data_IF_569502522255
#
_entry.id   IF_569502522255
#
_cell.length_a   1.000
_cell.length_b   1.000
_cell.length_c   1.000
_cell.angle_alpha   90.00
_cell.angle_beta   90.00
_cell.angle_gamma   90.00
#
_symmetry.space_group_name_H-M   'P 1'
#
loop_
_entity.id
_entity.type
_entity.pdbx_description
1 polymer ?
#
# COMPACT_ATOMS: atom_id res chain seq x y z
N UNK A 1 -17.90 24.00 -16.50
CA UNK A 1 -17.11 22.32 -16.90
C UNK A 1 -18.03 21.17 -16.31
N UNK A 2 -18.36 20.08 -17.30
CA UNK A 2 -19.69 19.77 -16.29
C UNK A 2 -18.73 18.53 -15.73
N UNK A 3 -19.12 18.59 -14.35
CA UNK A 3 -18.47 17.96 -13.33
C UNK A 3 -17.75 16.09 -13.74
N UNK A 4 -17.05 15.72 -13.60
CA UNK A 4 -17.17 14.23 -13.84
C UNK A 4 -17.61 12.77 -13.40
N UNK A 5 -19.04 13.25 -13.64
CA UNK A 5 -19.68 12.19 -12.86
C UNK A 5 -19.87 10.85 -13.01
N UNK A 6 -18.90 10.29 -14.17
CA UNK A 6 -18.71 8.90 -14.94
C UNK A 6 -17.30 8.42 -14.45
N UNK A 7 -16.01 9.60 -13.97
CA UNK A 7 -15.01 8.93 -14.50
C UNK A 7 -14.57 7.51 -13.02
N UNK A 8 -14.42 6.41 -13.70
CA UNK A 8 -14.17 5.31 -13.00
C UNK A 8 -12.48 5.36 -12.91
N UNK A 9 -11.73 5.86 -13.58
CA UNK A 9 -10.27 5.59 -13.88
C UNK A 9 -9.77 6.78 -13.51
N UNK A 10 -8.66 6.72 -13.40
CA UNK A 10 -7.81 8.11 -12.74
C UNK A 10 -6.55 7.80 -12.80
N UNK A 11 -5.28 8.48 -13.60
CA UNK A 11 -3.50 8.74 -13.84
C UNK A 11 -3.11 9.69 -13.66
N UNK A 12 -2.49 9.71 -12.47
CA UNK A 12 -1.48 11.07 -12.89
C UNK A 12 -0.44 10.62 -12.35
N UNK A 13 0.27 11.31 -12.87
CA UNK A 13 2.05 11.77 -13.06
C UNK A 13 2.51 12.93 -12.47
N UNK A 14 3.17 13.07 -11.36
CA UNK A 14 3.60 14.25 -10.88
C UNK A 14 4.95 14.60 -10.53
N UNK A 15 5.21 15.49 -9.92
CA UNK A 15 6.75 15.80 -9.04
C UNK A 15 6.54 16.03 -8.01
N UNK A 16 6.42 15.57 -7.04
CA UNK A 16 6.26 15.91 -5.86
C UNK A 16 7.20 16.96 -4.97
N UNK A 17 8.29 17.26 -5.81
CA UNK A 17 9.21 18.66 -5.21
C UNK A 17 8.80 19.62 -5.22
N UNK A 18 7.59 19.88 -5.60
CA UNK A 18 6.88 21.34 -6.22
C UNK A 18 5.55 21.21 -5.28
N UNK A 19 5.17 20.43 -4.44
CA UNK A 19 3.75 20.19 -4.45
C UNK A 19 3.45 20.52 -3.11
N UNK A 20 2.82 21.29 -2.62
CA UNK A 20 2.31 22.27 -1.20
C UNK A 20 1.45 21.51 -0.82
N UNK A 21 1.55 21.10 0.89
CA UNK A 21 0.19 20.61 1.45
C UNK A 21 -1.14 21.25 1.36
N UNK A 22 -1.40 22.37 0.60
CA UNK A 22 -3.02 22.88 0.14
C UNK A 22 -3.02 22.58 -1.25
N UNK A 23 -2.20 22.26 -2.06
CA UNK A 23 -2.40 21.69 -3.19
C UNK A 23 -2.97 19.97 -3.11
N UNK A 24 -2.47 19.34 -2.21
CA UNK A 24 -2.49 17.94 -1.53
C UNK A 24 -4.02 17.93 -1.18
N UNK A 25 -4.34 18.85 -0.33
CA UNK A 25 -5.53 19.15 0.39
C UNK A 25 -6.94 18.99 -0.41
N UNK A 26 -6.36 20.35 -1.92
CA UNK A 26 -7.31 20.42 -2.94
C UNK A 26 -7.38 19.14 -3.70
N UNK A 27 -6.18 18.17 -3.71
CA UNK A 27 -6.64 17.39 -4.91
C UNK A 27 -7.16 15.93 -3.88
N UNK A 28 -7.18 16.42 -2.97
CA UNK A 28 -7.47 14.97 -1.87
C UNK A 28 -9.53 15.10 -1.68
N UNK A 29 -9.92 16.45 -1.59
CA UNK A 29 -11.21 17.35 -1.48
C UNK A 29 -11.89 16.62 -2.92
N UNK A 30 -11.32 17.25 -4.02
CA UNK A 30 -11.37 16.92 -5.36
C UNK A 30 -11.71 15.20 -5.59
N UNK A 31 -10.95 14.43 -5.48
CA UNK A 31 -11.09 12.80 -5.21
C UNK A 31 -12.03 12.31 -4.55
N UNK A 32 -12.43 13.08 -3.66
CA UNK A 32 -13.49 12.31 -2.53
C UNK A 32 -15.07 13.02 -3.16
N UNK A 33 -14.82 13.95 -3.65
CA UNK A 33 -16.37 14.22 -4.54
C UNK A 33 -16.50 13.32 -5.86
N UNK A 34 -15.54 12.29 -6.05
CA UNK A 34 -15.66 11.17 -7.22
C UNK A 34 -16.67 10.22 -6.63
N UNK A 35 -17.49 10.14 -6.92
CA UNK A 35 -18.64 8.96 -6.61
C UNK A 35 -18.30 8.02 -7.14
N UNK A 36 -17.95 7.42 -8.20
CA UNK A 36 -17.58 6.72 -9.35
C UNK A 36 -15.97 5.90 -9.00
N UNK A 37 -15.11 6.26 -8.88
CA UNK A 37 -13.79 5.92 -8.61
C UNK A 37 -13.90 4.63 -8.29
N UNK A 38 -12.91 4.07 -9.42
CA UNK A 38 -12.62 2.66 -8.96
C UNK A 38 -11.24 2.03 -8.87
N UNK A 39 -10.94 2.64 -10.20
CA UNK A 39 -9.27 2.76 -9.98
C UNK A 39 -8.46 4.19 -10.27
N UNK A 40 -7.35 4.11 -9.23
CA UNK A 40 -6.50 5.33 -9.71
C UNK A 40 -4.99 4.95 -9.75
N UNK A 41 -4.42 5.30 -10.65
CA UNK A 41 -2.64 4.67 -10.44
C UNK A 41 -1.97 6.27 -10.22
N UNK A 42 -1.07 6.33 -9.33
CA UNK A 42 -0.65 7.33 -9.47
C UNK A 42 1.25 7.06 -9.42
N UNK A 43 2.02 7.68 -10.30
CA UNK A 43 3.43 7.91 -10.52
C UNK A 43 3.75 9.05 -9.32
N UNK A 44 4.80 8.83 -8.97
CA UNK A 44 5.42 10.61 -8.36
C UNK A 44 6.93 9.97 -8.32
N UNK A 45 7.80 10.56 -9.12
CA UNK A 45 9.09 11.29 -9.56
C UNK A 45 9.80 11.10 -8.25
N UNK A 46 9.49 12.73 -7.89
CA UNK A 46 10.66 12.59 -6.44
C UNK A 46 9.23 12.72 -5.25
N UNK A 47 9.65 12.26 -3.88
CA UNK A 47 8.60 12.37 -3.20
C UNK A 47 9.30 12.60 -1.74
N UNK A 48 8.31 13.94 -1.19
CA UNK A 48 8.61 13.83 0.29
C UNK A 48 7.85 13.12 1.31
N UNK A 49 8.10 12.81 1.94
CA UNK A 49 7.49 11.68 2.64
C UNK A 49 5.95 11.89 3.29
N UNK A 50 5.99 12.77 4.46
CA UNK A 50 5.15 12.96 4.84
C UNK A 50 3.65 13.11 3.95
N UNK A 51 3.88 14.15 3.24
CA UNK A 51 2.78 14.51 2.17
C UNK A 51 2.41 12.94 1.47
N UNK A 52 3.15 12.01 0.92
CA UNK A 52 2.60 10.82 0.11
C UNK A 52 2.08 10.24 1.41
N UNK A 53 2.38 9.92 2.68
CA UNK A 53 1.74 8.88 3.31
C UNK A 53 0.48 9.59 3.62
N UNK A 54 0.54 10.71 3.91
CA UNK A 54 -1.27 11.22 3.69
C UNK A 54 -2.02 10.87 2.37
N UNK A 55 -1.96 11.34 1.75
CA UNK A 55 -1.89 11.19 0.07
C UNK A 55 -2.29 9.35 0.42
N UNK A 56 -1.53 8.19 0.31
CA UNK A 56 -2.34 6.60 0.52
C UNK A 56 -2.71 6.45 1.49
N UNK A 57 -2.76 6.99 2.45
CA UNK A 57 -4.31 6.73 3.60
C UNK A 57 -5.30 7.08 3.48
N UNK A 58 -5.13 8.84 2.62
CA UNK A 58 -6.53 9.12 2.53
C UNK A 58 -6.83 8.00 1.14
N UNK A 59 -6.41 7.86 0.34
CA UNK A 59 -6.93 6.67 -0.85
C UNK A 59 -7.17 5.56 -0.03
N UNK A 60 -7.26 5.03 1.05
CA UNK A 60 -7.69 3.80 1.36
C UNK A 60 -9.01 4.13 2.08
N UNK A 61 -9.46 5.47 2.07
CA UNK A 61 -10.44 5.55 3.02
C UNK A 61 -11.55 6.16 1.66
N UNK A 62 -11.05 6.09 0.16
CA UNK A 62 -11.87 6.25 -0.68
C UNK A 62 -13.20 5.28 -0.66
N UNK A 63 -14.44 4.92 -0.98
CA UNK A 63 -15.33 4.22 -0.61
C UNK A 63 -15.39 3.36 -1.78
N UNK A 64 -15.19 4.02 -2.44
CA UNK A 64 -15.55 3.41 -4.12
C UNK A 64 -14.11 2.55 -4.90
N UNK A 65 -12.68 2.86 -4.41
CA UNK A 65 -11.49 2.29 -4.92
C UNK A 65 -11.44 1.42 -4.80
N UNK A 66 -11.52 0.52 -5.88
CA UNK A 66 -10.96 -1.30 -5.76
C UNK A 66 -9.49 -1.58 -6.28
N UNK A 67 -8.96 -0.44 -7.05
CA UNK A 67 -7.81 -0.69 -7.67
C UNK A 67 -6.90 0.70 -7.23
N UNK A 68 -5.95 0.35 -6.57
CA UNK A 68 -4.98 1.70 -6.11
C UNK A 68 -3.41 0.97 -6.61
N UNK A 69 -2.96 1.83 -7.72
CA UNK A 69 -1.36 1.73 -7.78
C UNK A 69 -0.58 3.05 -7.58
N UNK A 70 0.71 2.73 -6.67
CA UNK A 70 1.16 4.04 -6.89
C UNK A 70 2.66 3.09 -6.87
N UNK A 71 3.27 4.26 -7.61
CA UNK A 71 4.64 4.12 -8.09
C UNK A 71 5.16 5.51 -7.89
N UNK A 72 6.60 5.24 -7.47
CA UNK A 72 7.38 6.02 -6.86
C UNK A 72 8.80 6.39 -7.51
N UNK A 73 9.56 7.28 -7.59
CA UNK A 73 10.49 6.94 -8.01
C UNK A 73 11.93 6.95 -7.44
N UNK A 74 12.20 8.39 -6.61
CA UNK A 74 13.13 8.26 -5.70
C UNK A 74 12.48 8.25 -4.47
N UNK A 75 12.45 7.37 -3.46
CA UNK A 75 12.16 8.01 -1.49
C UNK A 75 13.27 7.19 -1.12
N UNK A 76 14.12 8.33 -0.65
CA UNK A 76 15.31 7.99 0.44
C UNK A 76 14.65 8.08 1.83
N UNK A 77 13.71 7.83 2.13
CA UNK A 77 12.86 7.40 3.55
C UNK A 77 12.50 6.11 3.22
N UNK A 78 12.34 5.71 4.76
CA UNK A 78 11.72 4.25 4.85
C UNK A 78 10.73 4.42 5.51
N UNK A 79 9.21 4.03 5.09
CA UNK A 79 7.97 4.28 5.92
C UNK A 79 7.97 4.07 7.04
N UNK A 80 7.83 4.70 7.96
CA UNK A 80 7.76 4.70 9.34
C UNK A 80 6.07 5.07 9.91
N UNK A 81 5.72 3.49 10.64
CA UNK A 81 4.74 3.39 11.00
C UNK A 81 3.24 4.17 10.69
N UNK A 82 2.88 3.32 9.41
CA UNK A 82 1.38 3.92 9.10
C UNK A 82 0.18 3.21 10.00
N UNK A 83 0.45 2.34 10.89
CA UNK A 83 -0.35 1.68 11.85
C UNK A 83 -1.49 2.51 11.85
N UNK A 84 -1.30 3.60 12.88
CA UNK A 84 -2.05 4.18 13.65
C UNK A 84 -3.20 4.94 12.53
N UNK A 85 -2.55 5.20 11.05
CA UNK A 85 -3.42 5.75 10.62
C UNK A 85 -4.62 4.93 8.93
N UNK A 86 -3.77 4.00 8.85
CA UNK A 86 -4.24 2.79 8.30
C UNK A 86 -6.54 2.79 9.21
N UNK A 87 -7.04 2.82 7.63
CA UNK A 87 -8.75 2.62 8.47
C UNK A 87 -8.63 0.88 8.64
N UNK A 88 -9.60 0.89 9.85
CA UNK A 88 -10.03 -0.19 10.23
C UNK A 88 -10.84 -1.24 9.15
N UNK A 89 -11.50 -0.70 8.43
CA UNK A 89 -11.52 -1.40 7.32
C UNK A 89 -11.58 -0.56 5.39
N UNK A 90 -11.42 -1.12 4.14
CA UNK A 90 -11.41 -0.52 3.04
C UNK A 90 -11.98 -1.45 2.34
N UNK A 91 -11.90 -1.22 0.87
CA UNK A 91 -12.22 -1.40 -0.36
C UNK A 91 -11.93 -2.01 -1.41
N UNK A 92 -10.18 -2.44 -1.21
CA UNK A 92 -9.29 -2.22 -2.31
C UNK A 92 -9.30 -3.83 -2.50
N UNK A 93 -9.40 -3.88 -3.55
CA UNK A 93 -9.06 -5.83 -4.46
C UNK A 93 -7.71 -5.87 -5.35
N UNK A 94 -7.24 -4.44 -5.38
CA UNK A 94 -6.08 -4.31 -5.68
C UNK A 94 -4.77 -3.65 -5.76
N UNK A 95 -3.56 -4.04 -4.98
CA UNK A 95 -2.77 -2.82 -4.16
C UNK A 95 -1.74 -3.25 -5.00
N UNK A 96 -1.32 -2.25 -5.42
CA UNK A 96 0.31 -1.84 -5.89
C UNK A 96 1.22 -0.82 -5.04
N UNK A 97 2.19 -0.60 -4.12
CA UNK A 97 2.90 0.58 -3.74
C UNK A 97 4.15 -0.20 -4.08
N UNK A 98 5.03 0.73 -5.21
CA UNK A 98 5.94 0.05 -5.51
C UNK A 98 7.08 1.84 -5.15
N UNK A 99 8.48 1.26 -5.08
CA UNK A 99 9.66 2.46 -4.74
C UNK A 99 9.62 3.58 -3.80
N UNK A 100 8.50 2.57 -2.92
CA UNK A 100 8.68 3.34 -1.11
C UNK A 100 8.61 1.80 -0.66
N UNK A 101 9.48 1.52 -0.02
CA UNK A 101 9.28 0.07 0.86
C UNK A 101 8.73 -0.04 2.37
N UNK A 102 7.65 -1.04 2.89
CA UNK A 102 7.15 -0.81 3.66
C UNK A 102 7.27 -1.70 4.93
N UNK A 103 7.26 -1.57 6.18
CA UNK A 103 7.27 -2.26 7.41
C UNK A 103 6.52 -3.56 7.06
N UNK A 104 6.60 -4.79 7.66
CA UNK A 104 5.85 -6.33 7.56
C UNK A 104 5.05 -6.44 8.45
N UNK A 105 4.87 -5.18 9.43
CA UNK A 105 3.54 -4.82 9.94
C UNK A 105 2.65 -4.26 9.68
N UNK A 106 2.78 -3.35 8.45
CA UNK A 106 2.02 -2.25 7.93
C UNK A 106 1.30 -3.58 6.95
N UNK A 107 2.11 -3.92 5.97
CA UNK A 107 1.59 -4.93 4.84
C UNK A 107 0.06 -6.07 5.92
N UNK A 108 0.88 -6.72 6.95
CA UNK A 108 -0.27 -6.98 7.43
C UNK A 108 -1.62 -6.38 8.29
N UNK A 109 -1.05 -5.12 8.30
CA UNK A 109 -2.49 -4.64 8.89
C UNK A 109 -3.34 -4.25 7.99
N UNK A 110 -2.86 -3.67 6.48
CA UNK A 110 -3.50 -3.89 5.33
C UNK A 110 -4.25 -4.95 5.03
N UNK A 111 -3.47 -6.33 5.12
CA UNK A 111 -3.62 -7.42 4.45
C UNK A 111 -5.38 -7.46 5.14
N UNK A 112 -5.29 -7.21 6.38
CA UNK A 112 -6.46 -7.37 7.45
C UNK A 112 -7.21 -6.82 7.80
N UNK A 113 -7.11 -5.53 7.26
CA UNK A 113 -8.15 -4.56 7.31
C UNK A 113 -8.75 -4.67 5.86
N UNK A 114 -8.68 -5.29 4.88
CA UNK A 114 -9.20 -5.20 3.30
C UNK A 114 -9.44 -6.77 3.60
N UNK A 115 -10.84 -7.55 3.89
CA UNK A 115 -11.23 -8.58 2.89
C UNK A 115 -11.40 -8.99 2.05
N UNK A 116 -11.43 -7.65 0.81
CA UNK A 116 -11.90 -8.02 -0.21
C UNK A 116 -10.41 -8.07 -1.88
N UNK A 117 -9.28 -7.65 -0.21
CA UNK A 117 -7.63 -7.80 -1.19
C UNK A 117 -7.38 -9.08 -1.88
N UNK A 118 -7.48 -8.99 -3.29
CA UNK A 118 -7.08 -9.97 -4.30
C UNK A 118 -5.63 -9.64 -4.66
N UNK A 119 -5.09 -9.03 -5.38
CA UNK A 119 -3.89 -8.69 -5.52
C UNK A 119 -3.01 -7.91 -4.90
N UNK A 120 -1.67 -8.38 -4.05
CA UNK A 120 -0.57 -7.38 -3.44
C UNK A 120 0.79 -7.39 -4.51
N UNK A 121 1.16 -6.24 -5.16
CA UNK A 121 2.43 -6.17 -5.49
C UNK A 121 3.08 -4.65 -4.61
N UNK A 122 3.82 -5.37 -3.39
CA UNK A 122 4.34 -3.96 -2.75
C UNK A 122 6.41 -4.71 -2.20
N UNK A 123 6.88 -3.16 -2.25
CA UNK A 123 8.04 -3.69 -1.52
C UNK A 123 8.28 -3.56 -0.16
N UNK A 124 9.06 -3.89 0.71
CA UNK A 124 9.66 -4.16 1.63
C UNK A 124 10.84 -4.13 2.26
N UNK A 125 10.85 -3.16 3.34
CA UNK A 125 12.21 -2.81 4.22
C UNK A 125 12.61 -4.29 5.13
N UNK A 126 13.87 -3.79 5.65
CA UNK A 126 14.82 -4.97 6.68
C UNK A 126 13.47 -5.13 7.82
N UNK A 127 13.28 -6.62 7.69
CA UNK A 127 12.78 -7.13 8.75
C UNK A 127 13.49 -7.14 10.02
N UNK A 128 14.72 -7.03 10.15
CA UNK A 128 15.89 -7.40 11.40
C UNK A 128 15.53 -6.70 12.27
N UNK A 129 15.34 -5.29 12.54
CA UNK A 129 15.22 -5.11 13.25
C UNK A 129 13.70 -4.78 14.21
N UNK A 130 12.81 -5.60 13.98
CA UNK A 130 11.62 -5.53 15.26
C UNK A 130 11.11 -6.62 15.42
N UNK A 131 11.65 -7.79 15.06
CA UNK A 131 11.58 -9.05 16.10
C UNK A 131 12.16 -8.82 17.59
N UNK A 132 12.89 -7.30 17.85
CA UNK A 132 12.66 -7.01 19.44
C UNK A 132 11.69 -6.37 19.87
N UNK A 133 10.80 -5.81 18.81
CA UNK A 133 9.84 -4.57 19.49
C UNK A 133 8.36 -6.13 19.79
N UNK A 134 8.85 -6.36 20.82
CA UNK A 134 7.31 -7.71 21.39
C UNK A 134 5.98 -7.04 21.22
N UNK A 135 5.58 -6.06 20.72
CA UNK A 135 4.61 -5.36 21.00
C UNK A 135 2.93 -5.40 20.20
N UNK A 136 3.17 -5.77 18.77
CA UNK A 136 2.27 -6.14 17.65
C UNK A 136 2.53 -7.44 17.49
N UNK A 137 1.98 -8.78 17.85
CA UNK A 137 1.73 -9.87 17.32
C UNK A 137 0.25 -9.71 16.44
N UNK A 138 0.49 -9.26 15.59
CA UNK A 138 -0.71 -9.33 14.42
C UNK A 138 -1.24 -10.81 13.89
N UNK A 139 -2.26 -11.42 14.92
CA UNK A 139 -2.38 -12.40 14.42
C UNK A 139 -3.06 -12.68 13.20
N UNK A 140 -2.82 -12.70 11.63
CA UNK A 140 -3.08 -12.78 10.49
C UNK A 140 -4.40 -14.23 10.85
N UNK A 141 -5.47 -13.52 11.41
CA UNK A 141 -6.24 -14.68 11.63
C UNK A 141 -7.19 -15.52 10.47
N UNK A 142 -7.33 -14.58 8.91
CA UNK A 142 -6.96 -15.42 7.85
C UNK A 142 -7.58 -14.45 7.04
N UNK A 143 -7.09 -14.60 5.73
CA UNK A 143 -7.16 -13.72 4.47
C UNK A 143 -7.56 -14.61 3.10
N UNK A 144 -8.85 -14.59 3.18
CA UNK A 144 -9.59 -15.76 2.19
C UNK A 144 -9.66 -15.43 0.93
N UNK A 145 -9.40 -14.20 0.38
CA UNK A 145 -9.45 -13.41 -1.09
C UNK A 145 -8.23 -12.90 -1.56
N UNK A 146 -7.34 -13.51 -1.18
CA UNK A 146 -5.42 -12.98 -1.41
C UNK A 146 -4.91 -14.23 -2.30
N UNK A 147 -4.93 -13.81 -3.89
CA UNK A 147 -4.91 -14.78 -4.72
C UNK A 147 -3.62 -14.32 -5.20
N UNK A 148 -3.05 -13.37 -5.42
CA UNK A 148 -1.80 -12.86 -6.20
C UNK A 148 -1.17 -11.66 -5.23
N UNK A 149 0.35 -12.77 -4.47
CA UNK A 149 1.30 -11.92 -3.71
C UNK A 149 2.50 -11.85 -4.54
N UNK A 150 3.04 -11.08 -4.45
CA UNK A 150 4.33 -10.20 -5.27
C UNK A 150 4.89 -9.00 -4.22
N UNK A 151 6.32 -9.62 -3.77
CA UNK A 151 7.02 -9.37 -2.33
C UNK A 151 8.25 -8.97 -2.81
N UNK A 152 8.60 -7.61 -3.07
CA UNK A 152 10.07 -7.07 -2.93
C UNK A 152 11.13 -6.43 -2.03
N UNK A 153 12.03 -7.54 -2.03
CA UNK A 153 12.82 -7.34 -0.23
C UNK A 153 13.94 -6.59 -0.67
N UNK A 154 14.26 -6.33 0.16
CA UNK A 154 15.93 -4.74 0.06
C UNK A 154 16.89 -5.65 0.54
N UNK A 155 16.60 -6.74 1.36
CA UNK A 155 17.57 -7.80 2.35
C UNK A 155 17.18 -9.35 2.28
N UNK A 156 18.07 -10.57 1.99
CA UNK A 156 18.25 -11.62 1.88
C UNK A 156 18.10 -11.87 3.30
N UNK A 157 17.46 -11.54 4.19
CA UNK A 157 16.95 -12.17 6.26
C UNK A 157 15.90 -13.51 6.15
N UNK A 158 16.21 -14.64 6.43
CA UNK A 158 15.58 -16.25 6.65
C UNK A 158 14.74 -15.38 7.21
N UNK A 159 14.29 -14.40 8.52
CA UNK A 159 13.03 -14.19 9.15
C UNK A 159 12.02 -14.13 8.35
N UNK A 160 12.18 -13.16 7.37
CA UNK A 160 11.41 -13.14 6.31
C UNK A 160 10.19 -14.08 5.72
N UNK A 161 11.41 -14.56 5.66
CA UNK A 161 10.72 -15.98 4.48
C UNK A 161 9.68 -17.31 5.54
N UNK A 162 10.24 -16.80 7.35
CA UNK A 162 9.58 -17.50 7.98
C UNK A 162 8.06 -16.74 8.18
N UNK A 163 8.44 -15.25 7.92
CA UNK A 163 7.54 -14.50 7.87
C UNK A 163 6.50 -14.27 7.03
N UNK A 164 6.87 -14.60 5.55
CA UNK A 164 6.03 -15.24 4.24
C UNK A 164 5.21 -16.29 4.71
N UNK A 165 6.09 -17.58 5.04
CA UNK A 165 5.55 -18.76 5.46
C UNK A 165 4.22 -18.76 6.77
N UNK A 166 3.89 -17.87 7.30
CA UNK A 166 3.14 -17.68 8.00
C UNK A 166 2.15 -17.12 7.28
N UNK A 167 1.86 -15.94 6.48
CA UNK A 167 1.23 -15.26 5.76
C UNK A 167 0.09 -16.61 4.97
N UNK A 168 0.76 -17.38 4.51
CA UNK A 168 0.62 -18.62 3.32
C UNK A 168 0.02 -19.50 4.17
N UNK A 169 0.39 -19.75 5.27
CA UNK A 169 -0.72 -20.78 6.12
C UNK A 169 -1.76 -19.71 6.56
N UNK A 170 -1.61 -19.00 6.70
CA UNK A 170 -3.00 -18.05 7.03
C UNK A 170 -3.62 -17.86 5.63
N UNK A 171 -3.41 -18.25 4.25
CA UNK A 171 -3.79 -17.63 3.41
C UNK A 171 -4.38 -19.30 2.28
N UNK A 172 -5.38 -19.58 1.71
CA UNK A 172 -4.92 -21.03 1.40
C UNK A 172 -6.05 -21.07 -0.68
N UNK A 173 -6.53 -19.58 -0.55
CA UNK A 173 -6.71 -19.06 -2.04
C UNK A 173 -5.11 -18.39 -3.16
N UNK A 174 -3.96 -18.51 -2.44
CA UNK A 174 -2.88 -17.77 -3.45
C UNK A 174 -2.51 -18.87 -4.51
N UNK A 175 -2.53 -18.34 -5.39
CA UNK A 175 -2.65 -19.15 -6.49
C UNK A 175 -1.18 -18.23 -7.64
N UNK A 176 -0.84 -17.22 -6.87
CA UNK A 176 0.53 -16.42 -7.71
C UNK A 176 1.31 -15.94 -6.23
N UNK A 177 2.54 -16.74 -6.18
CA UNK A 177 3.83 -15.93 -5.37
C UNK A 177 5.06 -15.48 -5.98
N UNK A 178 5.37 -14.59 -5.81
CA UNK A 178 6.39 -13.85 -6.44
C UNK A 178 7.40 -13.19 -5.49
N UNK A 179 8.62 -13.94 -5.21
CA UNK A 179 9.46 -13.26 -4.23
C UNK A 179 10.63 -12.82 -4.54
N UNK A 180 10.95 -11.69 -5.11
CA UNK A 180 12.42 -10.83 -5.31
C UNK A 180 12.70 -10.22 -4.33
N UNK A 181 14.45 -10.44 -4.23
CA UNK A 181 15.14 -9.79 -3.13
C UNK A 181 16.29 -9.17 -4.22
N UNK A 182 16.07 -7.78 -3.95
CA UNK A 182 16.71 -6.34 -4.98
C UNK A 182 17.76 -6.12 -4.03
N UNK A 183 19.54 -6.28 -4.60
CA UNK A 183 20.47 -5.26 -3.91
C UNK A 183 20.43 -4.13 -3.80
N UNK A 184 20.71 -3.26 -2.90
CA UNK A 184 20.42 -2.09 -2.59
C UNK A 184 21.36 -1.24 -3.56
#
# INVERSE_FOLDING_TARGET
MRPFKTLRTLYFHFDAATITSKEVDKALGSLRNLKNLNTLSIKVAHALEAPLMRIIVELFCLPTLKRLSVAIGECKSEWTFMNPWIPDSFNIEHLTITGMPFQWNDLQLIIQCSRHLRYVNVRLTKTRLYLSQEGISIQLDYVPNLQTLILHFEEDDPTTFDMVAKLLRATYNICWLELTVHDA
#
